data_IF_651022643406
#
_entry.id   IF_651022643406
#
_cell.length_a   1.000
_cell.length_b   1.000
_cell.length_c   1.000
_cell.angle_alpha   90.00
_cell.angle_beta   90.00
_cell.angle_gamma   90.00
#
_symmetry.space_group_name_H-M   'P 1'
#
loop_
_entity.id
_entity.type
_entity.pdbx_description
1 polymer ?
#
# COMPACT_ATOMS: atom_id res chain seq x y z
N UNK A 1 15.00 0.88 -20.23
CA UNK A 1 13.83 2.06 -19.16
C UNK A 1 14.51 0.98 -17.82
N UNK A 2 14.12 2.29 -16.59
CA UNK A 2 14.47 1.91 -15.31
C UNK A 2 13.37 1.60 -14.33
N UNK A 3 12.32 2.28 -15.28
CA UNK A 3 10.84 2.09 -14.57
C UNK A 3 10.13 1.46 -15.23
N UNK A 4 9.12 0.75 -14.61
CA UNK A 4 7.69 0.15 -15.05
C UNK A 4 6.97 0.60 -14.23
N UNK A 5 5.46 0.30 -14.91
CA UNK A 5 4.40 1.05 -14.07
C UNK A 5 3.92 -0.30 -14.10
N UNK A 6 3.01 -0.26 -13.02
CA UNK A 6 2.15 -1.27 -12.22
C UNK A 6 0.50 -1.18 -12.02
N UNK A 7 -0.34 -1.77 -12.73
CA UNK A 7 -1.68 -1.09 -12.10
C UNK A 7 -2.08 -2.39 -11.15
N UNK A 8 -2.64 -1.72 -9.84
CA UNK A 8 -3.33 -2.85 -9.15
C UNK A 8 -4.78 -2.39 -9.06
N UNK A 9 -5.39 -3.14 -9.06
CA UNK A 9 -6.97 -3.48 -8.96
C UNK A 9 -7.27 -2.22 -10.08
N UNK A 10 -8.35 -3.43 -10.96
CA UNK A 10 -9.19 -2.79 -12.13
C UNK A 10 -9.96 -1.75 -11.91
N UNK A 11 -10.84 -2.07 -10.63
CA UNK A 11 -12.18 -1.07 -10.33
C UNK A 11 -11.14 0.28 -9.66
N UNK A 12 -10.20 0.30 -8.71
CA UNK A 12 -10.19 1.91 -8.55
C UNK A 12 -8.55 2.52 -9.27
N UNK A 13 -7.92 1.15 -9.76
CA UNK A 13 -6.94 1.94 -10.90
C UNK A 13 -5.93 2.32 -10.43
N UNK A 14 -5.02 1.65 -8.90
CA UNK A 14 -4.21 2.32 -8.23
C UNK A 14 -2.60 1.84 -9.12
N UNK A 15 -2.48 3.01 -9.79
CA UNK A 15 -1.03 3.35 -10.55
C UNK A 15 0.13 3.39 -9.92
N UNK A 16 0.88 2.17 -9.58
CA UNK A 16 2.02 2.52 -9.02
C UNK A 16 3.32 2.33 -9.97
N UNK A 17 4.49 3.56 -9.77
CA UNK A 17 5.59 3.43 -10.76
C UNK A 17 7.13 2.55 -9.41
N UNK A 18 7.19 1.78 -10.22
CA UNK A 18 8.33 0.74 -9.80
C UNK A 18 9.44 1.77 -10.65
N UNK A 19 10.50 2.10 -10.03
CA UNK A 19 11.74 2.43 -9.89
C UNK A 19 13.02 1.55 -10.18
N UNK A 20 13.56 1.15 -10.62
CA UNK A 20 14.69 0.41 -10.27
C UNK A 20 15.82 1.37 -10.14
N UNK A 21 16.56 1.50 -8.53
CA UNK A 21 17.49 2.68 -8.31
C UNK A 21 19.26 2.46 -8.42
N UNK A 22 19.33 0.85 -7.97
CA UNK A 22 20.67 0.54 -8.03
C UNK A 22 20.67 -1.34 -8.03
N UNK A 23 21.86 -1.78 -7.75
CA UNK A 23 22.14 -2.95 -7.44
C UNK A 23 22.92 -3.18 -6.54
N UNK A 24 22.94 -3.60 -5.33
CA UNK A 24 23.77 -3.82 -4.17
C UNK A 24 24.10 -5.33 -3.96
N UNK A 25 25.34 -5.67 -3.57
CA UNK A 25 25.39 -7.23 -3.20
C UNK A 25 24.20 -7.54 -1.86
N UNK A 26 23.92 -9.09 -1.84
CA UNK A 26 23.02 -9.26 -0.79
C UNK A 26 23.85 -9.76 0.21
N UNK A 27 23.41 -9.25 1.10
CA UNK A 27 24.20 -9.04 2.87
C UNK A 27 23.93 -10.46 3.14
N UNK A 28 24.93 -11.64 3.54
CA UNK A 28 25.18 -12.67 4.26
C UNK A 28 24.59 -12.82 5.55
N UNK A 29 23.10 -13.85 5.52
CA UNK A 29 22.13 -14.27 6.52
C UNK A 29 21.18 -12.86 6.70
N UNK A 30 20.88 -12.23 5.51
CA UNK A 30 19.61 -11.54 5.55
C UNK A 30 18.89 -12.26 4.99
N UNK A 31 17.60 -12.02 5.05
CA UNK A 31 16.00 -12.88 4.57
C UNK A 31 15.52 -11.13 3.74
N UNK A 32 15.40 -11.63 2.39
CA UNK A 32 14.93 -10.90 1.29
C UNK A 32 13.33 -11.34 0.74
N UNK A 33 12.13 -10.41 0.61
CA UNK A 33 12.63 -9.19 0.23
C UNK A 33 12.60 -8.50 1.39
N UNK A 34 12.93 -7.00 1.59
CA UNK A 34 12.91 -6.41 2.59
C UNK A 34 12.33 -4.91 2.30
N UNK A 35 11.48 -4.41 3.50
CA UNK A 35 11.19 -3.19 3.12
C UNK A 35 11.87 -2.34 4.43
N UNK A 36 12.98 -1.01 3.60
CA UNK A 36 13.94 -0.92 4.09
C UNK A 36 13.56 0.78 4.65
N UNK A 37 12.23 1.41 3.90
CA UNK A 37 12.11 3.08 4.15
C UNK A 37 10.56 2.64 3.03
N UNK A 38 9.87 4.09 3.85
CA UNK A 38 8.80 4.36 3.32
C UNK A 38 7.90 5.18 3.68
N UNK A 39 7.09 6.29 3.42
CA UNK A 39 6.22 7.42 4.40
C UNK A 39 4.78 7.16 3.77
N UNK A 40 3.94 7.91 4.97
CA UNK A 40 2.01 8.25 4.70
C UNK A 40 2.09 6.13 4.51
N UNK A 41 0.77 6.31 5.15
CA UNK A 41 -0.16 5.35 4.80
C UNK A 41 -0.94 4.57 3.69
N UNK A 42 -0.49 3.36 3.34
CA UNK A 42 -1.25 3.08 2.57
C UNK A 42 -3.35 3.67 2.03
N UNK A 43 -3.38 3.79 1.20
CA UNK A 43 -4.77 3.92 0.84
C UNK A 43 -5.85 2.97 1.31
N UNK A 44 -6.56 2.99 1.69
CA UNK A 44 -7.70 1.60 2.15
C UNK A 44 -8.01 0.48 0.57
N UNK A 45 -8.10 -0.29 1.10
CA UNK A 45 -8.09 -0.65 0.02
C UNK A 45 -9.90 -0.62 -0.40
N UNK A 46 -10.40 -0.84 -1.68
CA UNK A 46 -11.79 -0.24 -2.31
C UNK A 46 -12.09 0.77 -1.94
N UNK A 47 -11.68 1.66 -1.60
CA UNK A 47 -11.79 2.92 -1.01
C UNK A 47 -12.08 4.28 -2.79
N UNK A 48 -12.55 3.80 -3.45
CA UNK A 48 -13.03 4.38 -4.71
C UNK A 48 -11.56 5.00 -5.52
N UNK A 49 -10.52 4.90 -5.58
CA UNK A 49 -9.34 5.11 -5.91
C UNK A 49 -9.04 6.32 -5.76
N UNK A 50 -8.23 7.07 -6.51
CA UNK A 50 -7.67 8.63 -6.21
C UNK A 50 -8.61 9.46 -5.21
N UNK A 51 -9.46 9.59 -6.23
CA UNK A 51 -10.58 9.97 -6.06
C UNK A 51 -11.22 10.21 -4.51
N UNK A 52 -11.67 8.56 -4.36
CA UNK A 52 -12.59 8.05 -3.15
C UNK A 52 -11.30 8.60 -1.73
N UNK A 53 -10.04 8.10 -2.20
CA UNK A 53 -8.96 8.50 -1.04
C UNK A 53 -8.91 10.11 -0.87
N UNK A 54 -8.70 10.93 -1.56
CA UNK A 54 -9.09 12.34 -1.40
C UNK A 54 -10.31 12.89 -1.33
N UNK A 55 -11.37 12.30 -1.00
CA UNK A 55 -12.91 13.02 -0.70
C UNK A 55 -12.60 12.10 0.96
N UNK A 56 -12.26 10.69 1.13
CA UNK A 56 -12.01 10.22 2.50
C UNK A 56 -11.27 11.01 3.73
N UNK A 57 -10.16 11.43 2.99
CA UNK A 57 -8.66 12.56 3.34
C UNK A 57 -10.09 13.98 3.87
N UNK A 58 -10.80 14.15 3.37
CA UNK A 58 -11.68 15.68 3.57
C UNK A 58 -12.63 15.67 4.59
N UNK A 59 -13.29 14.26 4.24
CA UNK A 59 -14.08 14.02 5.55
C UNK A 59 -13.43 13.54 6.80
N UNK A 60 -12.52 12.97 7.11
CA UNK A 60 -11.55 12.86 8.11
C UNK A 60 -11.20 14.25 8.53
N UNK A 61 -10.74 15.34 7.91
CA UNK A 61 -10.09 16.73 8.76
C UNK A 61 -11.07 17.01 9.15
N UNK A 62 -12.59 16.62 9.02
CA UNK A 62 -13.59 17.51 10.21
C UNK A 62 -14.60 16.94 10.73
N UNK A 63 -14.27 16.33 11.93
CA UNK A 63 -14.80 15.93 13.09
C UNK A 63 -16.23 15.93 13.19
N UNK A 64 -16.46 17.36 12.36
CA UNK A 64 -17.81 17.71 12.48
C UNK A 64 -18.27 17.29 11.02
N UNK A 65 -18.20 17.14 10.27
CA UNK A 65 -18.87 16.52 8.65
C UNK A 65 -19.30 15.20 9.07
N UNK A 66 -20.97 15.52 8.74
CA UNK A 66 -21.96 15.02 8.59
C UNK A 66 -21.76 13.36 8.22
N UNK A 67 -20.89 13.12 7.55
CA UNK A 67 -20.02 11.51 6.96
C UNK A 67 -18.70 11.14 7.90
N UNK A 68 -18.68 11.94 8.68
CA UNK A 68 -17.29 11.70 9.65
C UNK A 68 -17.62 10.18 10.12
N UNK A 69 -18.39 9.96 10.54
CA UNK A 69 -19.07 8.92 11.64
C UNK A 69 -19.23 7.98 11.15
N UNK A 70 -20.05 7.49 9.52
CA UNK A 70 -20.11 6.74 8.70
C UNK A 70 -18.66 6.65 8.04
N UNK A 71 -18.02 7.42 7.88
CA UNK A 71 -16.74 7.20 7.18
C UNK A 71 -15.73 6.09 8.11
N UNK A 72 -15.80 6.61 9.54
CA UNK A 72 -14.74 6.20 10.38
C UNK A 72 -15.48 4.57 11.01
N UNK A 73 -16.81 4.33 10.65
CA UNK A 73 -17.26 2.83 10.60
C UNK A 73 -17.08 1.99 9.45
N UNK A 74 -17.34 2.75 8.39
CA UNK A 74 -16.67 2.44 7.29
C UNK A 74 -14.96 1.50 7.21
N UNK A 75 -14.09 2.54 8.16
CA UNK A 75 -13.08 1.76 7.86
C UNK A 75 -12.66 0.84 9.19
N UNK A 76 -13.70 0.40 9.95
CA UNK A 76 -13.67 -0.17 11.20
C UNK A 76 -12.74 0.25 12.06
N UNK A 77 -12.42 1.39 12.23
CA UNK A 77 -11.38 2.31 13.41
C UNK A 77 -10.54 3.45 12.67
N UNK A 78 -9.38 3.60 13.54
CA UNK A 78 -8.53 4.70 13.01
C UNK A 78 -8.02 5.24 11.88
N UNK A 79 -8.06 6.10 11.35
CA UNK A 79 -6.58 6.23 9.57
C UNK A 79 -5.69 7.05 10.14
N UNK A 80 -4.79 6.81 10.27
CA UNK A 80 -3.65 7.85 10.34
C UNK A 80 -2.73 8.45 8.74
N UNK A 81 -3.63 8.99 7.64
CA UNK A 81 -2.85 9.67 6.72
C UNK A 81 -1.37 8.99 6.64
N UNK A 82 -0.74 9.94 7.29
CA UNK A 82 0.92 9.60 7.63
C UNK A 82 1.62 8.54 8.43
N UNK A 83 0.75 7.69 9.11
CA UNK A 83 1.32 6.57 9.86
C UNK A 83 1.99 5.23 8.68
N UNK A 84 2.92 5.13 9.25
CA UNK A 84 4.04 4.21 8.58
C UNK A 84 5.24 3.67 8.87
N UNK A 85 4.94 2.51 9.56
CA UNK A 85 6.61 1.73 9.81
C UNK A 85 7.34 0.32 8.45
N UNK A 86 8.34 0.70 8.42
CA UNK A 86 8.69 -0.84 7.81
C UNK A 86 8.86 -2.14 8.47
N UNK A 87 8.52 -1.90 9.51
CA UNK A 87 8.52 -3.20 10.44
C UNK A 87 7.10 -3.97 10.34
N UNK A 88 6.22 -3.12 9.80
CA UNK A 88 4.91 -3.33 10.23
C UNK A 88 4.48 -4.10 8.87
N UNK A 89 5.33 -4.18 7.63
CA UNK A 89 5.55 -4.60 6.49
C UNK A 89 6.11 -5.98 6.79
N UNK A 90 5.39 -7.07 6.41
CA UNK A 90 5.62 -8.53 6.23
C UNK A 90 5.24 -9.11 4.70
N UNK A 91 6.38 -9.80 4.34
CA UNK A 91 6.15 -10.30 2.92
C UNK A 91 6.01 -11.85 3.11
N UNK A 92 5.21 -12.86 2.13
CA UNK A 92 5.10 -13.47 1.77
C UNK A 92 6.90 -14.42 1.40
N UNK A 93 7.27 -15.36 1.51
CA UNK A 93 8.33 -16.38 0.95
C UNK A 93 8.03 -16.51 -0.63
N UNK A 94 9.19 -15.32 -1.22
CA UNK A 94 8.71 -15.32 -2.79
C UNK A 94 8.86 -16.32 -3.52
N UNK A 95 9.70 -17.65 -3.30
CA UNK A 95 9.86 -18.88 -3.85
C UNK A 95 8.35 -19.94 -3.83
N UNK A 96 7.61 -19.89 -2.51
CA UNK A 96 6.14 -20.56 -2.13
C UNK A 96 5.16 -19.45 -2.75
N UNK A 97 5.41 -18.56 -2.98
CA UNK A 97 4.54 -17.67 -4.18
C UNK A 97 4.70 -17.63 -5.13
N UNK A 98 6.06 -17.98 -5.63
CA UNK A 98 6.29 -18.36 -6.99
C UNK A 98 6.03 -19.64 -7.64
N UNK A 99 5.83 -21.06 -6.76
CA UNK A 99 5.91 -22.16 -7.17
C UNK A 99 4.20 -22.24 -7.08
N UNK A 100 3.01 -21.33 -6.09
CA UNK A 100 1.86 -21.62 -6.66
C UNK A 100 1.23 -21.05 -7.61
N UNK A 101 1.87 -20.04 -8.14
CA UNK A 101 1.53 -19.07 -9.17
C UNK A 101 1.84 -19.77 -10.59
N UNK A 102 2.62 -21.17 -10.41
CA UNK A 102 2.85 -22.20 -11.24
C UNK A 102 2.26 -23.70 -11.86
N UNK A 103 1.52 -23.98 -10.36
CA UNK A 103 0.95 -24.89 -10.14
C UNK A 103 -0.35 -24.80 -10.95
N UNK A 104 -0.81 -23.84 -11.81
CA UNK A 104 -2.14 -23.21 -12.14
C UNK A 104 -2.04 -24.04 -13.90
#
# INVERSE_FOLDING_TARGET
NRNARYEYDFGDSWIHTIKFEKIIQATVGEKYPKCIDGQMACPPEDCGGIGGYYDLLSVLSDPKNEEYNEMIEWLGGEFDPEKFDPKDVSFDDPKERFEQMNEG
#
